data_IF_466438334813
#
_entry.id   IF_466438334813
#
_cell.length_a   1.000
_cell.length_b   1.000
_cell.length_c   1.000
_cell.angle_alpha   90.00
_cell.angle_beta   90.00
_cell.angle_gamma   90.00
#
_symmetry.space_group_name_H-M   'P 1'
#
loop_
_entity.id
_entity.type
_entity.pdbx_description
1 polymer ?
#
# COMPACT_ATOMS: atom_id res chain seq x y z
N UNK A 1 7.28 11.13 -12.30
CA UNK A 1 8.86 11.91 -11.41
C UNK A 1 8.95 12.21 -10.04
N UNK A 2 9.12 11.10 -9.41
CA UNK A 2 9.30 11.86 -7.69
C UNK A 2 10.68 12.92 -7.31
N UNK A 3 10.61 13.83 -6.50
CA UNK A 3 11.74 14.79 -6.19
C UNK A 3 12.78 14.11 -5.69
N UNK A 4 13.78 13.74 -5.57
CA UNK A 4 14.85 13.60 -5.05
C UNK A 4 14.95 14.68 -3.04
N UNK A 5 15.69 13.93 -2.79
CA UNK A 5 15.65 14.51 -0.89
C UNK A 5 16.45 15.99 -0.87
N UNK A 6 17.16 15.81 -1.66
CA UNK A 6 18.20 17.27 -1.83
C UNK A 6 17.69 18.57 -2.23
N UNK A 7 16.44 17.89 -3.27
CA UNK A 7 15.26 19.17 -3.88
C UNK A 7 14.28 19.42 -3.32
N UNK A 8 13.96 18.38 -2.52
CA UNK A 8 12.54 18.58 -1.81
C UNK A 8 12.59 19.55 -0.43
N UNK A 9 13.92 19.15 -0.18
CA UNK A 9 14.41 19.99 1.21
C UNK A 9 14.52 21.84 0.83
N UNK A 10 14.66 21.68 -0.34
CA UNK A 10 15.09 23.28 -1.45
C UNK A 10 13.90 24.00 -1.24
N UNK A 11 12.64 23.50 -1.07
CA UNK A 11 10.59 23.79 -1.56
C UNK A 11 10.50 24.21 -0.13
N UNK A 12 10.05 25.58 -0.12
CA UNK A 12 8.96 26.39 0.97
C UNK A 12 8.15 24.89 1.86
N UNK A 13 7.78 25.55 2.62
CA UNK A 13 7.43 24.50 3.67
C UNK A 13 5.54 24.59 2.92
N UNK A 14 4.95 25.53 2.20
CA UNK A 14 3.96 25.50 1.32
C UNK A 14 3.95 25.30 -0.09
N UNK A 15 4.95 24.98 -0.56
CA UNK A 15 5.40 23.86 -1.81
C UNK A 15 5.25 22.43 -1.46
N UNK A 16 6.24 21.78 -0.24
CA UNK A 16 6.11 21.13 0.03
C UNK A 16 4.86 20.10 0.48
N UNK A 17 3.97 21.02 1.14
CA UNK A 17 2.51 20.58 1.30
C UNK A 17 1.78 20.29 0.03
N UNK A 18 1.78 21.18 -0.98
CA UNK A 18 1.10 21.15 -2.10
C UNK A 18 1.56 19.60 -2.96
N UNK A 19 2.89 19.80 -2.75
CA UNK A 19 3.86 18.19 -3.78
C UNK A 19 2.93 17.40 -2.71
N UNK A 20 2.97 16.92 -1.40
CA UNK A 20 2.71 16.17 -0.91
C UNK A 20 1.06 15.46 -1.21
N UNK A 21 0.45 17.07 -1.07
CA UNK A 21 -1.31 16.84 -1.15
C UNK A 21 -1.23 16.04 -2.84
N UNK A 22 -0.69 16.45 -3.84
CA UNK A 22 -0.85 16.46 -5.19
C UNK A 22 -0.13 14.51 -5.33
N UNK A 23 0.84 14.24 -4.10
CA UNK A 23 1.23 13.53 -4.35
C UNK A 23 0.31 11.87 -3.94
N UNK A 24 -0.52 12.50 -2.80
CA UNK A 24 -1.39 11.91 -1.72
C UNK A 24 -2.58 11.56 -3.03
N UNK A 25 -2.97 12.47 -3.57
CA UNK A 25 -3.93 12.44 -4.26
C UNK A 25 -3.89 11.21 -5.71
N UNK A 26 -2.93 11.21 -6.64
CA UNK A 26 -2.24 10.95 -7.71
C UNK A 26 -2.40 9.38 -6.91
N UNK A 27 -1.77 8.88 -5.55
CA UNK A 27 -2.04 7.47 -5.04
C UNK A 27 -3.17 7.28 -4.68
N UNK A 28 -4.22 8.13 -4.49
CA UNK A 28 -5.37 7.33 -4.24
C UNK A 28 -6.14 7.34 -5.37
N UNK A 29 -6.19 7.79 -6.61
CA UNK A 29 -6.63 7.28 -7.85
C UNK A 29 -5.89 5.94 -7.52
N UNK A 30 -4.81 6.15 -8.19
CA UNK A 30 -4.40 4.60 -8.25
C UNK A 30 -4.68 3.73 -7.45
N UNK A 31 -4.76 3.64 -6.39
CA UNK A 31 -5.62 2.77 -5.39
C UNK A 31 -6.93 2.65 -5.70
N UNK A 32 -7.37 3.74 -5.54
CA UNK A 32 -9.16 3.63 -6.35
C UNK A 32 -9.43 2.26 -7.43
N UNK A 33 -8.62 2.87 -8.65
CA UNK A 33 -8.35 1.91 -9.65
C UNK A 33 -8.21 0.04 -9.48
N UNK A 34 -7.33 -0.08 -8.07
CA UNK A 34 -7.65 -1.52 -7.73
C UNK A 34 -9.13 -1.96 -7.15
N UNK A 35 -8.91 -3.41 -8.01
CA UNK A 35 -10.64 -4.03 -7.27
C UNK A 35 -10.42 -4.27 -5.54
N UNK A 36 -9.39 -3.93 -5.10
CA UNK A 36 -9.45 -4.38 -3.47
C UNK A 36 -8.49 -3.31 -2.70
N UNK A 37 -8.63 -3.08 -1.38
CA UNK A 37 -8.12 -2.28 -0.79
C UNK A 37 -6.86 -2.92 0.25
N UNK A 38 -5.78 -2.33 0.36
CA UNK A 38 -4.84 -2.85 1.23
C UNK A 38 -4.37 -2.12 2.37
N UNK A 39 -4.01 -2.32 3.65
CA UNK A 39 -3.20 -1.61 4.37
C UNK A 39 -2.48 -2.19 5.11
N UNK A 40 -0.82 -1.16 5.57
CA UNK A 40 0.21 -2.07 5.83
C UNK A 40 0.69 -1.06 7.65
N UNK A 41 0.77 -1.98 8.50
CA UNK A 41 1.54 -1.18 9.74
C UNK A 41 2.80 -2.18 9.95
N UNK A 42 3.30 -1.35 10.41
CA UNK A 42 4.96 -2.08 10.98
C UNK A 42 4.69 -3.83 10.72
N UNK A 43 3.86 -4.06 11.69
CA UNK A 43 3.25 -5.53 12.18
C UNK A 43 2.63 -6.13 11.32
N UNK A 44 1.82 -5.94 10.94
CA UNK A 44 1.37 -6.58 9.45
C UNK A 44 -0.04 -5.87 8.35
N UNK A 45 0.10 -6.77 7.72
CA UNK A 45 -0.70 -6.37 6.34
C UNK A 45 -2.24 -6.47 6.30
N UNK A 46 -3.22 -5.75 6.27
CA UNK A 46 -4.50 -5.94 5.74
C UNK A 46 -5.23 -5.53 4.79
N UNK A 47 -5.58 -6.82 3.97
CA UNK A 47 -6.30 -6.56 2.55
C UNK A 47 -7.47 -7.04 2.65
N UNK A 48 -8.33 -6.14 2.31
CA UNK A 48 -10.17 -6.16 2.09
C UNK A 48 -9.94 -6.32 0.56
N UNK A 49 -11.01 -7.70 0.02
CA UNK A 49 -11.12 -7.58 -1.08
C UNK A 49 -13.00 -7.51 -1.14
N UNK A 50 -13.24 -6.75 -2.36
CA UNK A 50 -14.69 -7.00 -2.09
C UNK A 50 -15.31 -8.15 -2.78
N UNK A 51 -16.24 -8.86 -2.51
CA UNK A 51 -16.88 -9.98 -3.09
C UNK A 51 -18.16 -10.03 -3.69
N UNK A 52 -18.57 -10.58 -4.78
CA UNK A 52 -20.45 -10.63 -5.12
C UNK A 52 -21.33 -11.16 -3.82
N UNK A 53 -22.00 -10.75 -3.71
CA UNK A 53 -23.61 -11.35 -2.73
C UNK A 53 -23.58 -12.76 -3.24
N UNK A 54 -23.77 -13.43 -2.48
CA UNK A 54 -24.15 -14.88 -2.29
C UNK A 54 -22.95 -16.26 -2.19
N UNK A 55 -21.12 -15.27 -2.33
CA UNK A 55 -20.29 -15.91 -2.11
C UNK A 55 -20.38 -16.61 -0.46
N UNK A 56 -20.27 -17.94 -0.53
CA UNK A 56 -19.84 -18.73 0.34
C UNK A 56 -18.86 -19.44 0.69
N UNK A 57 -18.44 -19.31 2.09
CA UNK A 57 -16.68 -19.34 2.67
C UNK A 57 -16.48 -21.13 1.83
N UNK A 58 -16.80 -21.45 1.33
CA UNK A 58 -16.25 -22.97 0.39
C UNK A 58 -16.01 -22.01 -1.14
N UNK A 59 -16.39 -21.58 -1.55
CA UNK A 59 -15.85 -20.50 -2.69
C UNK A 59 -14.76 -19.96 -2.65
N UNK A 60 -14.15 -19.73 -1.63
CA UNK A 60 -13.08 -19.18 -0.95
C UNK A 60 -11.89 -19.85 -1.01
N UNK A 61 -10.96 -19.69 -1.98
CA UNK A 61 -9.31 -19.96 -2.11
C UNK A 61 -8.52 -18.98 -1.61
N UNK A 62 -7.62 -19.28 -0.42
CA UNK A 62 -6.83 -18.04 -0.12
C UNK A 62 -5.23 -19.38 0.18
N UNK A 63 -4.47 -19.30 -0.86
CA UNK A 63 -3.33 -19.52 -0.62
C UNK A 63 -2.37 -18.66 -0.16
N UNK A 64 -1.84 -18.43 0.76
CA UNK A 64 -0.37 -17.59 1.59
C UNK A 64 0.34 -18.51 1.33
N UNK A 65 2.08 -18.19 0.45
CA UNK A 65 3.08 -18.72 0.34
C UNK A 65 3.80 -17.45 0.60
N UNK A 66 5.16 -17.89 1.32
CA UNK A 66 5.86 -16.50 1.98
C UNK A 66 6.29 -15.54 0.90
N UNK A 67 6.37 -15.63 -0.44
CA UNK A 67 6.46 -14.11 -1.43
C UNK A 67 5.45 -14.83 -2.50
N UNK A 68 4.33 -14.80 -2.07
CA UNK A 68 3.16 -15.07 -3.05
C UNK A 68 1.54 -15.24 -2.14
N UNK A 69 0.38 -14.08 -2.54
CA UNK A 69 -0.43 -14.46 -1.83
C UNK A 69 -1.87 -14.50 -3.50
N UNK A 70 -2.24 -15.82 -3.26
CA UNK A 70 -3.61 -15.61 -4.36
C UNK A 70 -4.68 -15.88 -3.71
N UNK A 71 -5.66 -14.95 -4.03
CA UNK A 71 -7.39 -15.40 -3.72
C UNK A 71 -8.24 -15.18 -4.47
N UNK A 72 -8.91 -16.75 -4.49
CA UNK A 72 -9.85 -16.98 -5.74
C UNK A 72 -11.17 -17.03 -5.36
N UNK A 73 -11.70 -16.46 -6.27
CA UNK A 73 -13.28 -16.89 -5.53
C UNK A 73 -13.90 -18.20 -6.77
N UNK A 74 -14.51 -18.70 -6.55
CA UNK A 74 -14.70 -20.24 -7.57
C UNK A 74 -13.61 -20.15 -8.14
N UNK A 75 -13.48 -19.95 -9.67
CA UNK A 75 -12.63 -19.95 -10.65
C UNK A 75 -12.29 -18.16 -11.00
N UNK A 76 -12.54 -17.41 -10.84
CA UNK A 76 -12.03 -16.18 -10.69
C UNK A 76 -11.06 -15.68 -10.10
N UNK A 77 -9.72 -15.22 -10.31
CA UNK A 77 -8.70 -14.94 -9.30
C UNK A 77 -9.22 -13.03 -9.20
N UNK A 78 -8.85 -12.88 -8.34
CA UNK A 78 -8.92 -11.41 -7.38
C UNK A 78 -7.95 -11.23 -7.43
N UNK A 79 -7.11 -11.89 -6.88
CA UNK A 79 -5.34 -11.20 -6.52
C UNK A 79 -4.37 -12.19 -6.51
N UNK A 80 -3.58 -11.64 -7.68
CA UNK A 80 -2.56 -12.85 -7.76
C UNK A 80 -1.15 -11.65 -8.04
N UNK A 81 -0.40 -12.50 -6.78
CA UNK A 81 0.83 -11.81 -6.29
C UNK A 81 1.79 -12.03 -6.44
N UNK A 82 3.05 -12.08 -7.10
CA UNK A 82 4.12 -12.82 -6.79
C UNK A 82 5.55 -12.30 -6.09
N UNK A 83 5.65 -10.69 -5.67
CA UNK A 83 6.12 -10.44 -5.05
C UNK A 83 5.61 -9.08 -3.84
N UNK A 84 5.43 -9.21 -3.08
CA UNK A 84 5.02 -8.09 -2.20
C UNK A 84 6.22 -6.95 -2.23
N UNK A 85 7.23 -7.00 -3.21
CA UNK A 85 8.18 -5.34 -2.77
C UNK A 85 6.66 -4.38 -1.97
N UNK A 86 7.35 -4.38 -0.66
CA UNK A 86 6.27 -2.97 -0.17
C UNK A 86 6.12 -2.06 -0.56
N UNK A 87 5.16 -0.96 -1.11
CA UNK A 87 5.63 0.27 -0.74
C UNK A 87 6.92 0.55 -0.23
N UNK A 88 8.04 0.53 -0.68
CA UNK A 88 9.48 0.93 0.15
C UNK A 88 9.55 2.04 -0.52
N UNK A 89 8.83 3.38 0.03
CA UNK A 89 8.68 4.38 0.02
C UNK A 89 8.35 5.13 0.98
N UNK A 90 7.56 4.88 1.61
CA UNK A 90 7.34 5.41 3.36
C UNK A 90 7.31 4.75 4.68
N UNK A 91 8.65 4.63 4.80
CA UNK A 91 9.60 4.80 6.15
C UNK A 91 10.31 4.56 6.68
N UNK A 92 11.74 5.00 5.66
CA UNK A 92 13.07 5.43 6.63
C UNK A 92 12.88 6.22 7.52
N UNK A 93 11.90 6.04 8.53
CA UNK A 93 12.00 7.20 9.46
C UNK A 93 12.99 6.92 10.37
N UNK A 94 13.92 7.37 10.49
CA UNK A 94 14.90 7.53 11.45
C UNK A 94 14.55 7.65 12.78
N UNK A 95 14.41 5.98 13.47
CA UNK A 95 14.51 6.24 14.97
C UNK A 95 16.05 6.46 15.24
N UNK A 96 16.78 7.65 15.61
CA UNK A 96 17.41 8.42 16.07
C UNK A 96 16.92 8.82 17.29
N UNK A 97 16.85 8.37 18.49
CA UNK A 97 16.54 8.22 19.74
C UNK A 97 17.40 9.74 20.18
N UNK A 98 15.98 11.20 20.41
CA UNK A 98 16.44 12.00 21.15
C UNK A 98 16.81 11.29 22.80
N UNK A 99 17.38 11.52 23.02
CA UNK A 99 18.24 11.39 24.58
C UNK A 99 17.86 12.87 25.43
N UNK A 100 16.42 12.55 26.51
CA UNK A 100 16.17 14.12 26.93
C UNK A 100 16.73 13.61 28.59
N UNK A 101 17.69 14.09 28.41
CA UNK A 101 18.19 14.54 30.26
C UNK A 101 17.24 15.31 30.50
#
# INVERSE_FOLDING_TARGET
>A
MTLDADEYSKLSLDEQNEYDAKQRKQEHAEQAALPYRWSQKLDHVEVNVPVPSGTRARQVQVTFKSKALSVKVNETVFVETVTFYLCTSKKRIKMSGGLMS
#
